data_IF_120241981944
#
_entry.id   IF_120241981944
#
_cell.length_a   1.000
_cell.length_b   1.000
_cell.length_c   1.000
_cell.angle_alpha   90.00
_cell.angle_beta   90.00
_cell.angle_gamma   90.00
#
_symmetry.space_group_name_H-M   'P 1'
#
loop_
_entity.id
_entity.type
_entity.pdbx_description
1 polymer ?
#
# COMPACT_ATOMS: atom_id res chain seq x y z
N UNK A 1 3.55 -18.21 -37.40
CA UNK A 1 4.49 -17.95 -38.92
C UNK A 1 5.46 -17.28 -38.79
N UNK A 2 5.89 -16.54 -37.53
CA UNK A 2 6.88 -15.28 -37.60
C UNK A 2 8.49 -16.41 -37.11
N UNK A 3 8.32 -16.99 -36.66
CA UNK A 3 9.70 -17.53 -36.38
C UNK A 3 10.64 -18.00 -37.50
N UNK A 4 10.19 -17.50 -38.45
CA UNK A 4 11.01 -18.35 -39.60
C UNK A 4 11.84 -16.84 -39.84
N UNK A 5 11.26 -15.86 -39.84
CA UNK A 5 11.57 -14.30 -40.99
C UNK A 5 12.87 -13.81 -40.20
N UNK A 6 12.78 -13.69 -39.31
CA UNK A 6 14.20 -13.21 -38.59
C UNK A 6 14.71 -14.23 -38.35
N UNK A 7 14.76 -15.21 -38.29
CA UNK A 7 15.91 -16.15 -38.53
C UNK A 7 16.01 -16.92 -39.70
N UNK A 8 15.48 -16.59 -40.68
CA UNK A 8 15.85 -16.21 -42.19
C UNK A 8 16.60 -14.97 -42.48
N UNK A 9 16.14 -13.96 -42.03
CA UNK A 9 17.10 -12.35 -42.13
C UNK A 9 18.38 -12.84 -42.14
N UNK A 10 18.74 -13.61 -40.13
CA UNK A 10 20.07 -13.63 -39.93
C UNK A 10 20.62 -15.03 -40.68
N UNK A 11 20.16 -15.88 -41.21
CA UNK A 11 21.10 -16.86 -42.14
C UNK A 11 21.24 -15.93 -43.59
N UNK A 12 20.30 -15.09 -43.97
CA UNK A 12 20.59 -14.31 -45.35
C UNK A 12 22.24 -13.17 -45.13
N UNK A 13 21.42 -12.59 -44.40
CA UNK A 13 22.70 -11.84 -43.62
C UNK A 13 24.33 -11.96 -43.41
N UNK A 14 24.23 -13.47 -42.99
CA UNK A 14 25.12 -14.40 -42.63
C UNK A 14 25.97 -14.88 -43.87
N UNK A 15 25.63 -15.30 -44.89
CA UNK A 15 25.64 -16.02 -46.24
C UNK A 15 26.19 -14.97 -47.14
N UNK A 16 25.91 -13.37 -46.63
CA UNK A 16 26.53 -13.01 -47.86
C UNK A 16 27.66 -12.51 -48.24
N UNK A 17 28.47 -12.69 -49.04
CA UNK A 17 29.93 -12.05 -49.27
C UNK A 17 30.26 -11.14 -50.02
N UNK A 18 31.33 -10.63 -49.53
CA UNK A 18 31.33 -9.04 -49.87
C UNK A 18 30.75 -7.71 -49.78
N UNK A 19 30.41 -7.96 -48.41
CA UNK A 19 29.20 -7.17 -47.40
C UNK A 19 29.26 -5.70 -47.67
N UNK A 20 29.07 -5.00 -48.36
CA UNK A 20 29.12 -3.76 -48.54
C UNK A 20 28.15 -2.78 -47.53
N UNK A 21 28.63 -2.02 -46.42
CA UNK A 21 27.25 -1.45 -45.67
C UNK A 21 27.00 -0.02 -46.03
N UNK A 22 25.58 0.04 -46.52
CA UNK A 22 25.26 1.14 -47.07
C UNK A 22 24.49 2.00 -46.09
N UNK A 23 24.24 3.17 -45.99
CA UNK A 23 23.45 3.81 -44.91
C UNK A 23 22.30 3.17 -44.14
N UNK A 24 21.51 2.76 -45.32
CA UNK A 24 19.87 2.09 -45.45
C UNK A 24 20.32 0.59 -45.05
N UNK A 25 21.06 0.11 -46.25
CA UNK A 25 20.90 -1.35 -46.40
C UNK A 25 22.35 -1.79 -46.48
N UNK A 26 22.32 -3.32 -46.07
CA UNK A 26 23.86 -3.96 -46.88
C UNK A 26 23.33 -4.77 -47.93
N UNK A 27 24.16 -4.73 -48.52
CA UNK A 27 24.52 -5.04 -49.76
C UNK A 27 25.19 -5.88 -50.18
N UNK A 28 25.38 -7.40 -50.80
CA UNK A 28 26.42 -8.28 -50.79
C UNK A 28 25.99 -9.58 -51.76
N UNK A 29 27.07 -10.05 -52.20
CA UNK A 29 26.35 -11.15 -52.78
C UNK A 29 26.64 -12.39 -52.42
N UNK A 30 25.58 -13.31 -52.99
CA UNK A 30 24.81 -15.01 -53.16
C UNK A 30 25.11 -15.59 -54.40
N UNK A 31 25.35 -16.86 -53.87
CA UNK A 31 24.99 -17.80 -54.92
C UNK A 31 23.98 -18.44 -54.69
N UNK A 32 22.44 -17.92 -55.22
CA UNK A 32 21.24 -18.98 -54.86
C UNK A 32 20.82 -20.33 -55.32
N UNK A 33 20.22 -20.81 -54.25
CA UNK A 33 19.67 -22.12 -54.68
C UNK A 33 18.13 -22.45 -54.60
N UNK A 34 17.38 -23.66 -54.69
CA UNK A 34 16.06 -23.13 -54.32
C UNK A 34 15.26 -22.99 -52.85
N UNK A 35 16.37 -23.35 -51.77
CA UNK A 35 15.96 -22.53 -50.34
C UNK A 35 16.26 -21.05 -50.03
N UNK A 36 17.21 -20.81 -50.55
CA UNK A 36 17.81 -19.20 -50.27
C UNK A 36 16.74 -18.56 -51.51
N UNK A 37 16.14 -18.93 -52.21
CA UNK A 37 15.19 -18.31 -53.10
C UNK A 37 13.94 -18.09 -52.57
N UNK A 38 13.52 -19.13 -52.10
CA UNK A 38 12.58 -19.24 -50.92
C UNK A 38 12.33 -18.23 -49.73
N UNK A 39 13.64 -18.07 -49.24
CA UNK A 39 13.68 -17.72 -47.75
C UNK A 39 13.57 -16.30 -48.14
N UNK A 40 14.28 -15.49 -49.76
CA UNK A 40 14.03 -14.11 -50.41
C UNK A 40 12.93 -13.89 -50.38
N UNK A 41 12.07 -14.93 -51.14
CA UNK A 41 10.70 -14.46 -51.65
C UNK A 41 10.00 -14.02 -50.10
N UNK A 42 10.14 -14.52 -49.22
CA UNK A 42 9.56 -14.95 -47.85
C UNK A 42 9.80 -13.26 -47.12
N UNK A 43 11.77 -13.02 -47.23
CA UNK A 43 12.03 -11.39 -47.10
C UNK A 43 11.45 -10.12 -47.80
N UNK A 44 11.08 -10.85 -49.15
CA UNK A 44 10.86 -9.66 -49.94
C UNK A 44 9.52 -9.43 -49.74
N UNK A 45 8.86 -10.25 -49.45
CA UNK A 45 7.27 -10.12 -48.87
C UNK A 45 6.96 -9.29 -47.69
N UNK A 46 8.41 -9.86 -46.43
CA UNK A 46 7.66 -8.86 -45.42
C UNK A 46 8.66 -7.13 -45.50
N UNK A 47 8.91 -7.15 -46.81
CA UNK A 47 9.45 -5.35 -46.83
C UNK A 47 10.95 -5.78 -46.69
N UNK A 48 11.71 -6.58 -46.49
CA UNK A 48 13.12 -6.96 -45.85
C UNK A 48 14.21 -6.98 -46.74
N UNK A 49 14.12 -7.34 -48.48
CA UNK A 49 14.78 -7.57 -48.99
C UNK A 49 13.79 -7.09 -50.59
N UNK A 50 14.91 -6.30 -51.09
CA UNK A 50 14.88 -6.20 -52.77
C UNK A 50 13.76 -6.77 -53.26
N UNK A 51 13.48 -6.70 -54.06
CA UNK A 51 12.54 -7.88 -55.16
C UNK A 51 12.68 -7.70 -56.29
N UNK A 52 13.87 -7.10 -56.22
CA UNK A 52 15.08 -6.91 -57.94
C UNK A 52 16.74 -6.67 -57.38
N UNK A 53 17.31 -8.00 -57.98
CA UNK A 53 18.26 -8.54 -57.99
C UNK A 53 19.08 -8.31 -59.30
N UNK A 54 20.88 -7.33 -59.03
CA UNK A 54 21.87 -7.38 -59.62
C UNK A 54 22.47 -8.93 -60.10
N UNK A 55 22.58 -9.48 -61.24
CA UNK A 55 23.83 -10.24 -61.44
C UNK A 55 24.57 -10.27 -62.10
N UNK A 56 25.80 -11.74 -61.55
CA UNK A 56 27.81 -11.25 -62.11
C UNK A 56 27.51 -12.54 -62.49
N UNK A 57 27.93 -13.22 -63.59
CA UNK A 57 28.78 -14.12 -63.76
C UNK A 57 29.87 -13.99 -63.95
N UNK A 58 30.98 -15.43 -63.55
CA UNK A 58 32.45 -15.47 -63.97
C UNK A 58 32.89 -14.06 -62.77
N UNK A 59 32.23 -13.18 -61.96
CA UNK A 59 32.82 -11.81 -61.70
C UNK A 59 32.24 -10.21 -62.74
N UNK A 60 31.72 -10.67 -63.75
CA UNK A 60 30.89 -9.90 -64.69
C UNK A 60 30.08 -9.76 -64.97
N UNK A 61 29.31 -8.27 -64.52
CA UNK A 61 27.81 -8.17 -64.49
C UNK A 61 27.18 -8.38 -65.90
N UNK A 62 26.40 -9.16 -65.91
CA UNK A 62 25.53 -9.67 -66.97
C UNK A 62 23.86 -9.09 -67.06
N UNK A 63 23.44 -8.73 -66.31
CA UNK A 63 22.33 -7.57 -66.36
C UNK A 63 22.24 -6.80 -65.25
N UNK A 64 21.51 -5.47 -65.60
CA UNK A 64 21.62 -4.06 -64.63
C UNK A 64 20.38 -4.71 -63.30
N UNK A 65 19.68 -5.70 -64.33
CA UNK A 65 18.44 -5.85 -62.97
C UNK A 65 17.38 -7.14 -63.25
N UNK A 66 17.50 -7.73 -62.66
CA UNK A 66 16.19 -8.88 -62.55
C UNK A 66 15.35 -9.38 -61.06
N UNK A 67 13.86 -9.45 -61.60
CA UNK A 67 13.06 -9.76 -60.81
C UNK A 67 13.27 -10.67 -59.92
N UNK A 68 13.27 -11.06 -58.51
CA UNK A 68 13.01 -12.26 -57.94
C UNK A 68 12.27 -13.55 -58.30
N UNK A 69 10.57 -13.03 -59.01
CA UNK A 69 9.56 -14.07 -59.99
C UNK A 69 10.59 -14.56 -61.07
N UNK A 70 11.17 -13.65 -61.49
CA UNK A 70 11.93 -14.36 -62.73
C UNK A 70 13.11 -15.38 -62.56
N UNK A 71 13.67 -15.89 -61.33
CA UNK A 71 14.63 -17.20 -60.75
C UNK A 71 14.17 -18.03 -61.22
N UNK A 72 14.38 -19.30 -61.88
CA UNK A 72 14.12 -20.52 -61.98
C UNK A 72 15.27 -21.29 -62.15
N UNK A 73 14.98 -22.69 -61.62
CA UNK A 73 16.41 -23.49 -61.40
C UNK A 73 17.49 -23.43 -62.63
N UNK A 74 17.47 -23.40 -64.01
CA UNK A 74 18.52 -23.06 -64.77
C UNK A 74 19.27 -21.72 -64.82
N UNK A 75 19.34 -20.83 -63.29
CA UNK A 75 20.15 -19.78 -62.84
C UNK A 75 20.59 -20.28 -61.55
N UNK A 76 20.56 -21.23 -61.24
CA UNK A 76 21.37 -21.58 -59.78
C UNK A 76 22.74 -22.71 -60.01
N UNK A 77 23.38 -22.22 -60.89
CA UNK A 77 25.31 -22.48 -61.46
C UNK A 77 25.68 -21.67 -60.60
N UNK A 78 26.98 -22.39 -59.86
CA UNK A 78 27.69 -21.46 -59.14
C UNK A 78 28.59 -20.49 -60.20
N UNK A 79 28.50 -20.26 -61.09
CA UNK A 79 28.68 -19.00 -61.85
C UNK A 79 28.11 -17.70 -61.94
N UNK A 80 27.10 -18.02 -61.15
CA UNK A 80 26.28 -16.93 -60.94
C UNK A 80 25.94 -16.03 -59.68
N UNK A 81 26.10 -15.22 -59.77
CA UNK A 81 25.95 -14.72 -58.18
C UNK A 81 25.17 -13.43 -58.38
N UNK A 82 24.43 -12.85 -56.88
CA UNK A 82 23.01 -12.36 -57.29
C UNK A 82 23.30 -11.30 -56.08
N UNK A 83 23.19 -9.71 -56.08
CA UNK A 83 23.13 -8.47 -55.41
C UNK A 83 22.10 -8.72 -54.34
N UNK A 84 21.94 -9.26 -53.49
CA UNK A 84 21.09 -9.39 -52.37
C UNK A 84 20.92 -7.58 -51.78
N UNK A 85 19.79 -6.87 -51.27
CA UNK A 85 19.69 -5.74 -50.79
C UNK A 85 19.04 -5.89 -49.66
N UNK A 86 19.23 -6.12 -48.37
CA UNK A 86 18.35 -6.14 -47.26
C UNK A 86 18.58 -4.55 -45.96
N UNK A 87 17.13 -4.05 -45.71
CA UNK A 87 17.15 -3.54 -45.00
C UNK A 87 17.50 -3.45 -43.49
N UNK A 88 18.49 -2.42 -43.27
CA UNK A 88 19.14 -2.22 -41.71
C UNK A 88 18.30 -2.27 -40.62
N UNK A 89 16.71 -1.88 -41.10
CA UNK A 89 15.93 -1.96 -39.93
C UNK A 89 14.67 -1.89 -40.16
N UNK A 90 13.29 -2.42 -39.27
CA UNK A 90 12.29 -2.26 -39.50
C UNK A 90 11.45 -1.88 -38.48
N UNK A 91 12.11 -1.01 -38.06
CA UNK A 91 11.58 -0.15 -36.35
C UNK A 91 10.25 0.67 -36.55
N UNK A 92 10.21 1.18 -37.86
CA UNK A 92 8.55 1.85 -38.01
C UNK A 92 7.62 0.60 -38.29
N UNK A 93 7.89 -0.23 -39.21
CA UNK A 93 6.87 -1.22 -39.53
C UNK A 93 6.93 -2.76 -38.60
N UNK A 94 7.98 -2.85 -38.01
CA UNK A 94 7.91 -4.07 -37.26
C UNK A 94 6.62 -4.03 -35.88
N UNK A 95 5.67 -4.93 -36.41
CA UNK A 95 5.02 -5.09 -35.44
C UNK A 95 4.87 -6.79 -34.64
N UNK A 96 5.59 -7.53 -35.39
CA UNK A 96 5.89 -8.98 -34.60
C UNK A 96 7.34 -9.30 -34.76
N UNK A 97 7.80 -8.55 -35.40
CA UNK A 97 9.42 -8.95 -35.45
C UNK A 97 10.33 -7.67 -35.31
N UNK A 98 11.54 -7.29 -34.53
CA UNK A 98 12.16 -6.00 -34.58
C UNK A 98 13.79 -6.61 -35.41
N UNK A 99 14.11 -5.59 -36.16
CA UNK A 99 15.40 -5.55 -36.69
C UNK A 99 15.78 -4.12 -36.60
N UNK A 100 17.11 -3.89 -35.80
CA UNK A 100 17.33 -3.34 -35.15
C UNK A 100 19.38 -2.66 -35.41
N UNK A 101 20.28 -1.56 -35.52
CA UNK A 101 21.01 -1.92 -34.86
C UNK A 101 21.06 -2.13 -33.65
N UNK A 102 20.88 -1.81 -33.01
CA UNK A 102 21.46 -2.20 -31.22
C UNK A 102 20.12 -1.83 -29.98
N UNK A 103 20.43 -2.00 -28.96
CA UNK A 103 19.95 -1.99 -27.54
C UNK A 103 18.78 -0.48 -27.67
N UNK A 104 19.92 0.43 -27.38
CA UNK A 104 20.12 2.14 -28.15
C UNK A 104 18.69 2.51 -29.35
N UNK A 105 18.72 1.71 -30.47
CA UNK A 105 18.03 2.41 -30.93
C UNK A 105 16.57 1.55 -30.95
N UNK A 106 16.30 0.49 -30.19
CA UNK A 106 14.93 0.17 -29.64
C UNK A 106 14.63 0.84 -28.81
N UNK A 107 15.04 0.80 -27.64
CA UNK A 107 14.97 1.70 -26.79
C UNK A 107 14.31 3.24 -26.44
N UNK A 108 15.06 3.97 -27.43
CA UNK A 108 14.40 5.18 -28.05
C UNK A 108 13.08 5.41 -28.77
N UNK A 109 12.49 4.20 -28.66
CA UNK A 109 10.99 4.50 -29.25
C UNK A 109 10.18 3.99 -28.09
N UNK A 110 9.15 4.84 -27.62
CA UNK A 110 8.35 4.58 -26.44
C UNK A 110 6.90 2.93 -26.70
N UNK A 111 7.10 2.93 -28.00
CA UNK A 111 5.89 1.82 -28.54
C UNK A 111 7.00 0.51 -28.03
N UNK A 112 7.54 0.07 -28.15
CA UNK A 112 8.71 -0.87 -27.94
C UNK A 112 8.68 -1.18 -26.63
N UNK A 113 9.00 0.27 -25.35
CA UNK A 113 8.88 0.16 -24.26
C UNK A 113 7.47 -0.55 -23.43
N UNK A 114 6.19 0.08 -24.24
CA UNK A 114 5.26 -0.26 -23.76
C UNK A 114 4.54 -1.12 -24.51
N UNK A 115 5.20 -1.81 -25.61
CA UNK A 115 4.25 -3.23 -26.00
C UNK A 115 5.46 -3.95 -26.38
N UNK A 116 6.54 -4.53 -25.41
CA UNK A 116 7.78 -5.37 -26.24
C UNK A 116 7.89 -6.33 -27.12
N UNK A 117 8.42 -6.52 -28.09
CA UNK A 117 8.33 -7.46 -28.85
C UNK A 117 9.09 -8.55 -28.37
N UNK A 118 8.99 -9.90 -29.24
CA UNK A 118 9.74 -11.08 -28.38
C UNK A 118 10.88 -11.51 -29.44
N UNK A 119 10.56 -11.14 -30.68
CA UNK A 119 11.60 -11.50 -31.54
C UNK A 119 12.14 -10.43 -31.90
N UNK A 120 13.65 -10.11 -31.62
CA UNK A 120 14.34 -9.06 -32.01
C UNK A 120 16.23 -9.75 -32.68
N UNK A 121 16.27 -8.87 -33.33
CA UNK A 121 17.52 -9.28 -34.44
C UNK A 121 18.33 -8.12 -34.08
N UNK A 122 19.79 -7.76 -33.84
CA UNK A 122 20.66 -6.74 -33.74
C UNK A 122 21.97 -6.78 -34.97
N UNK A 123 21.35 -5.74 -35.61
CA UNK A 123 22.77 -6.10 -36.82
C UNK A 123 24.20 -5.71 -36.05
N UNK A 124 24.30 -5.00 -35.58
CA UNK A 124 25.49 -4.82 -35.16
C UNK A 124 26.44 -5.89 -34.24
N UNK A 125 26.00 -6.69 -33.29
CA UNK A 125 26.21 -7.80 -32.53
C UNK A 125 25.98 -8.85 -33.31
N UNK A 126 24.89 -9.05 -34.40
CA UNK A 126 24.51 -10.54 -34.93
C UNK A 126 23.80 -11.20 -34.36
N UNK A 127 23.10 -11.02 -32.81
CA UNK A 127 22.47 -11.71 -31.89
C UNK A 127 21.02 -11.40 -32.46
N UNK A 128 20.49 -12.80 -32.26
CA UNK A 128 19.14 -13.11 -32.60
C UNK A 128 18.53 -13.30 -31.01
N UNK A 129 17.55 -12.62 -30.14
CA UNK A 129 16.99 -12.98 -29.01
C UNK A 129 15.31 -12.86 -29.20
N UNK A 130 14.89 -14.15 -28.84
CA UNK A 130 13.52 -15.20 -29.23
C UNK A 130 13.42 -15.20 -27.42
N UNK A 131 11.77 -16.11 -27.38
CA UNK A 131 10.92 -16.31 -26.24
C UNK A 131 12.19 -17.44 -25.64
N UNK A 132 13.04 -18.29 -26.01
CA UNK A 132 14.31 -19.36 -25.50
C UNK A 132 15.44 -18.32 -25.43
N UNK A 133 16.07 -17.14 -25.25
CA UNK A 133 16.99 -16.15 -24.72
C UNK A 133 16.49 -16.20 -23.56
N UNK A 134 17.79 -16.59 -22.66
CA UNK A 134 18.46 -16.41 -21.64
C UNK A 134 19.26 -15.11 -21.07
N UNK A 135 19.48 -14.03 -21.94
CA UNK A 135 20.04 -13.08 -22.43
C UNK A 135 19.42 -11.91 -20.95
N UNK A 136 20.68 -11.57 -19.77
CA UNK A 136 19.77 -11.23 -19.06
C UNK A 136 18.82 -9.48 -19.36
N UNK A 137 19.46 -8.41 -20.27
CA UNK A 137 18.87 -7.38 -20.74
C UNK A 137 17.64 -7.61 -21.15
N UNK A 138 17.32 -8.56 -22.03
CA UNK A 138 16.29 -8.93 -23.17
C UNK A 138 14.92 -9.37 -22.47
N UNK A 139 15.86 -10.31 -20.88
CA UNK A 139 14.45 -10.53 -19.62
C UNK A 139 14.00 -9.47 -18.99
N UNK A 140 14.97 -8.18 -18.65
CA UNK A 140 14.76 -7.00 -18.51
C UNK A 140 14.16 -6.15 -19.42
N UNK A 141 14.22 -6.18 -20.18
CA UNK A 141 13.29 -5.37 -21.35
C UNK A 141 11.93 -5.81 -21.94
N UNK A 142 11.46 -7.17 -21.74
CA UNK A 142 10.44 -7.94 -21.59
C UNK A 142 9.81 -7.67 -20.38
N UNK A 143 10.12 -7.16 -19.14
CA UNK A 143 10.00 -6.78 -17.81
C UNK A 143 9.40 -4.97 -17.69
N UNK A 144 9.72 -4.23 -18.66
CA UNK A 144 9.82 -2.86 -18.84
C UNK A 144 8.31 -2.92 -19.19
N UNK A 145 7.58 -3.30 -19.68
CA UNK A 145 5.45 -3.43 -19.62
C UNK A 145 5.10 -3.39 -18.33
N UNK A 146 5.94 -4.11 -17.33
CA UNK A 146 5.09 -4.42 -16.19
C UNK A 146 5.64 -2.93 -15.03
N UNK A 147 6.47 -2.35 -15.60
CA UNK A 147 6.86 -1.02 -14.81
C UNK A 147 6.23 -0.09 -15.41
N UNK A 148 6.26 0.06 -16.54
CA UNK A 148 4.96 1.08 -17.16
C UNK A 148 3.46 0.76 -16.69
N UNK A 149 3.28 -0.47 -16.90
CA UNK A 149 1.64 -0.88 -15.80
C UNK A 149 1.83 -0.64 -14.42
N UNK A 150 2.50 -0.45 -13.71
CA UNK A 150 2.60 0.19 -12.58
C UNK A 150 2.97 1.65 -12.18
N UNK A 151 3.33 2.18 -13.30
CA UNK A 151 2.92 3.62 -13.89
C UNK A 151 1.74 4.35 -14.00
N UNK A 152 1.49 3.53 -14.55
CA UNK A 152 -0.10 3.83 -15.31
C UNK A 152 -1.13 3.47 -13.98
N UNK A 153 -0.73 2.27 -13.66
CA UNK A 153 -1.16 1.88 -12.38
C UNK A 153 -1.22 3.21 -11.37
N UNK A 154 -0.75 3.56 -10.44
CA UNK A 154 -0.36 4.94 -10.50
C UNK A 154 -1.24 6.15 -10.66
N UNK A 155 -1.20 6.57 -11.28
CA UNK A 155 -1.73 7.59 -12.72
C UNK A 155 -3.35 7.21 -12.58
N UNK A 156 -4.00 6.16 -13.19
CA UNK A 156 -5.21 5.79 -12.67
C UNK A 156 -5.44 6.50 -11.39
N UNK A 157 -5.08 6.06 -10.28
CA UNK A 157 -5.30 5.80 -9.01
C UNK A 157 -5.13 7.66 -8.40
N UNK A 158 -4.37 8.17 -8.69
CA UNK A 158 -4.28 9.84 -8.74
C UNK A 158 -5.32 10.84 -9.96
N UNK A 159 -5.90 9.97 -10.74
CA UNK A 159 -6.84 10.54 -11.63
C UNK A 159 -6.13 11.50 -12.82
N UNK A 160 -5.13 11.11 -13.23
CA UNK A 160 -3.82 11.84 -13.86
C UNK A 160 -3.78 11.18 -15.29
N UNK A 161 -3.06 11.75 -16.36
CA UNK A 161 -3.44 11.26 -17.53
C UNK A 161 -2.01 10.28 -17.54
N UNK A 162 -2.26 9.22 -18.39
CA UNK A 162 -1.09 8.13 -18.91
C UNK A 162 0.08 8.76 -18.45
N UNK A 163 0.97 7.76 -17.85
CA UNK A 163 2.47 7.94 -17.60
C UNK A 163 2.57 9.34 -17.10
N UNK A 164 1.40 9.78 -16.14
CA UNK A 164 1.69 10.67 -15.33
C UNK A 164 1.10 10.51 -13.57
N UNK A 165 2.15 10.70 -12.68
CA UNK A 165 1.56 10.02 -11.53
C UNK A 165 1.19 11.60 -10.79
N UNK A 166 0.25 12.37 -10.03
CA UNK A 166 0.14 13.33 -9.51
C UNK A 166 0.36 13.10 -8.46
N UNK A 167 0.99 13.90 -7.45
CA UNK A 167 1.50 13.75 -5.68
C UNK A 167 1.52 14.93 -5.34
N UNK A 168 1.11 15.53 -4.62
CA UNK A 168 1.39 17.09 -4.60
C UNK A 168 1.45 18.44 -5.87
N UNK A 169 2.33 17.91 -6.76
CA UNK A 169 2.70 18.20 -8.48
C UNK A 169 2.14 17.31 -9.44
N UNK A 170 2.24 17.78 -10.09
CA UNK A 170 2.83 16.54 -11.51
C UNK A 170 3.99 15.72 -11.73
N UNK A 171 4.14 14.62 -12.15
CA UNK A 171 4.77 14.27 -12.27
C UNK A 171 4.98 13.32 -13.82
N UNK A 172 5.32 13.54 -14.62
CA UNK A 172 5.83 13.14 -16.09
C UNK A 172 6.26 12.48 -16.59
N UNK A 173 6.28 11.29 -16.94
CA UNK A 173 7.33 10.23 -17.18
C UNK A 173 7.73 10.56 -18.98
N UNK A 174 9.44 10.38 -19.70
CA UNK A 174 9.08 10.33 -21.08
C UNK A 174 10.12 8.89 -20.97
N UNK A 175 8.98 7.99 -21.52
CA UNK A 175 9.56 6.41 -21.77
C UNK A 175 10.92 6.39 -22.94
N UNK A 176 12.07 6.78 -22.58
CA UNK A 176 13.15 6.55 -23.47
C UNK A 176 14.10 5.79 -22.62
N UNK A 177 14.75 4.87 -22.99
CA UNK A 177 16.10 4.15 -22.08
C UNK A 177 17.45 4.19 -23.40
N UNK A 178 17.99 3.90 -22.48
CA UNK A 178 19.54 3.40 -22.68
C UNK A 178 19.98 1.48 -22.71
N UNK A 179 20.87 1.47 -22.88
CA UNK A 179 21.22 -0.27 -23.19
C UNK A 179 21.64 -0.41 -21.70
N UNK A 180 22.11 1.04 -21.08
CA UNK A 180 22.94 1.00 -19.75
C UNK A 180 21.49 0.83 -18.77
N UNK A 181 20.29 0.95 -18.87
CA UNK A 181 19.18 0.88 -17.87
C UNK A 181 18.94 -0.51 -17.60
N UNK A 182 19.18 -1.51 -18.58
CA UNK A 182 18.70 -2.75 -18.48
C UNK A 182 19.69 -3.90 -17.43
N UNK A 183 20.73 -2.83 -16.86
CA UNK A 183 21.76 -3.95 -16.45
C UNK A 183 21.24 -4.84 -16.04
N UNK A 184 20.46 -3.42 -14.39
CA UNK A 184 20.07 -4.15 -13.72
C UNK A 184 18.95 -5.37 -13.47
N UNK A 185 19.01 -6.17 -12.46
CA UNK A 185 17.91 -6.81 -12.20
C UNK A 185 16.70 -6.31 -11.74
N UNK A 186 15.71 -6.59 -12.77
CA UNK A 186 14.51 -6.08 -11.67
C UNK A 186 13.39 -6.91 -10.98
N UNK A 187 13.15 -6.87 -9.61
CA UNK A 187 11.88 -7.76 -8.78
C UNK A 187 10.60 -6.76 -9.74
N UNK A 188 10.32 -7.47 -10.55
CA UNK A 188 9.03 -7.77 -10.85
C UNK A 188 7.83 -8.45 -10.05
N UNK A 189 8.00 -9.46 -9.23
CA UNK A 189 7.01 -10.16 -8.67
C UNK A 189 7.14 -9.57 -7.30
N UNK A 190 7.84 -8.53 -6.98
CA UNK A 190 7.45 -8.14 -5.71
C UNK A 190 6.41 -6.90 -5.80
N UNK A 191 6.90 -5.98 -6.96
CA UNK A 191 6.59 -5.19 -7.45
C UNK A 191 4.35 -5.38 -7.88
N UNK A 192 4.20 -6.74 -8.33
CA UNK A 192 3.12 -7.03 -8.87
C UNK A 192 2.55 -7.26 -7.57
N UNK A 193 2.90 -7.93 -6.43
CA UNK A 193 2.20 -8.15 -5.03
C UNK A 193 2.16 -7.44 -3.81
N UNK A 194 2.28 -6.39 -4.53
CA UNK A 194 2.51 -5.05 -3.89
C UNK A 194 1.33 -4.23 -4.80
N UNK A 195 0.97 -4.30 -5.83
CA UNK A 195 0.01 -3.69 -6.70
C UNK A 195 -1.44 -4.84 -6.16
N UNK A 196 -1.55 -5.68 -6.25
CA UNK A 196 -2.61 -6.52 -5.86
C UNK A 196 -2.71 -7.05 -4.55
N UNK A 197 -2.54 -5.93 -3.69
CA UNK A 197 -2.88 -6.19 -1.83
C UNK A 197 -3.77 -5.58 -1.73
N UNK A 198 -4.93 -5.92 -1.60
CA UNK A 198 -6.18 -5.52 -0.80
C UNK A 198 -6.26 -4.66 0.60
N UNK A 199 -5.60 -5.45 1.29
CA UNK A 199 -5.47 -4.74 2.89
C UNK A 199 -4.81 -3.09 2.75
N UNK A 200 -5.51 -2.33 3.27
CA UNK A 200 -5.35 -0.94 3.14
C UNK A 200 -5.00 -0.44 1.87
N UNK A 201 -5.61 -0.68 0.62
CA UNK A 201 -5.16 -0.47 -0.54
C UNK A 201 -5.07 0.87 -0.97
N UNK A 202 -5.93 1.55 -0.39
CA UNK A 202 -5.88 2.76 -0.39
C UNK A 202 -4.25 3.97 0.06
N UNK A 203 -4.13 3.52 1.37
CA UNK A 203 -2.92 3.59 1.97
C UNK A 203 -1.80 2.83 1.17
N UNK A 204 -1.47 2.05 1.17
CA UNK A 204 -0.80 1.38 0.45
C UNK A 204 -0.37 2.01 -1.57
N UNK A 205 -1.73 2.53 -2.39
CA UNK A 205 -1.67 3.28 -3.13
C UNK A 205 -0.70 4.77 -2.38
N UNK A 206 -1.37 5.18 -2.17
CA UNK A 206 -1.16 6.78 -1.39
C UNK A 206 0.44 7.21 -0.95
N UNK A 207 1.07 5.60 -0.62
CA UNK A 207 2.27 5.21 0.25
C UNK A 207 3.30 5.32 -1.45
N UNK A 208 3.00 4.60 -2.10
CA UNK A 208 3.35 4.36 -3.41
C UNK A 208 3.58 5.49 -4.27
N UNK A 209 2.88 6.15 -4.22
CA UNK A 209 2.83 7.71 -5.06
C UNK A 209 3.75 8.71 -4.43
N UNK A 210 3.46 8.53 -3.05
CA UNK A 210 4.68 9.07 -1.69
C UNK A 210 5.84 8.71 -2.31
N UNK A 211 6.87 7.69 -2.40
CA UNK A 211 7.94 7.30 -2.25
C UNK A 211 8.47 7.02 -3.63
N UNK A 212 7.50 6.84 -4.84
CA UNK A 212 7.70 6.89 -6.73
C UNK A 212 8.23 8.18 -6.43
N UNK A 213 7.10 9.65 -6.34
CA UNK A 213 7.40 11.24 -6.73
C UNK A 213 8.48 11.93 -5.47
N UNK A 214 8.66 10.91 -4.18
CA UNK A 214 10.03 11.34 -3.52
C UNK A 214 11.29 10.90 -4.17
N UNK A 215 11.12 9.78 -5.06
CA UNK A 215 12.20 9.32 -5.62
C UNK A 215 12.81 10.14 -6.72
N UNK A 216 11.95 10.85 -7.55
CA UNK A 216 11.92 11.06 -8.73
C UNK A 216 11.92 12.92 -8.87
N UNK A 217 11.78 13.33 -7.52
CA UNK A 217 11.35 14.75 -7.89
C UNK A 217 12.33 16.06 -7.61
N UNK A 218 13.87 15.26 -7.56
CA UNK A 218 15.34 16.08 -8.09
C UNK A 218 15.41 15.73 -9.75
N UNK A 219 14.54 14.97 -10.13
CA UNK A 219 15.04 14.15 -11.87
C UNK A 219 14.83 15.00 -13.04
N UNK A 220 15.48 15.21 -13.92
CA UNK A 220 14.69 15.70 -15.08
C UNK A 220 13.36 14.78 -16.02
N UNK A 221 12.86 15.30 -16.49
CA UNK A 221 11.61 14.53 -17.01
C UNK A 221 11.89 13.67 -17.99
N UNK A 222 13.03 14.05 -18.42
CA UNK A 222 13.83 13.38 -19.69
C UNK A 222 14.59 11.60 -19.00
N UNK A 223 15.29 11.93 -17.62
CA UNK A 223 15.71 10.98 -17.20
C UNK A 223 15.07 10.17 -16.05
N UNK A 224 13.72 10.79 -15.55
CA UNK A 224 12.70 9.73 -14.51
C UNK A 224 12.46 8.38 -14.70
N UNK A 225 12.32 8.55 -15.79
CA UNK A 225 11.92 6.35 -16.25
C UNK A 225 13.03 5.44 -16.02
N UNK A 226 14.38 6.33 -16.56
CA UNK A 226 15.69 5.38 -16.66
C UNK A 226 16.57 5.47 -15.58
N UNK A 227 15.92 6.57 -14.76
CA UNK A 227 16.51 6.74 -13.51
C UNK A 227 15.63 5.53 -11.77
N UNK A 228 14.65 5.34 -12.46
CA UNK A 228 13.78 4.35 -12.00
C UNK A 228 13.70 2.54 -12.74
N UNK A 229 14.40 2.45 -13.36
CA UNK A 229 14.92 1.36 -13.97
C UNK A 229 15.68 1.00 -13.49
N UNK A 230 17.10 1.85 -13.61
CA UNK A 230 18.20 1.77 -12.80
C UNK A 230 17.71 1.30 -11.07
N UNK A 231 17.28 1.87 -10.64
CA UNK A 231 17.18 2.02 -9.08
C UNK A 231 15.25 1.29 -8.39
N UNK A 232 15.01 -0.10 -9.32
CA UNK A 232 14.08 0.21 -9.12
C UNK A 232 13.91 -1.01 -7.88
N UNK A 233 14.50 -1.77 -7.40
CA UNK A 233 14.62 -2.71 -6.26
C UNK A 233 14.98 -1.88 -4.88
N UNK A 234 15.88 -0.72 -4.68
CA UNK A 234 15.71 0.13 -3.72
C UNK A 234 13.90 0.83 -3.44
N UNK A 235 13.32 1.21 -5.04
CA UNK A 235 12.29 2.31 -4.38
C UNK A 235 10.99 0.95 -3.84
N UNK A 236 11.16 -0.23 -4.25
CA UNK A 236 10.36 -1.72 -3.92
C UNK A 236 10.67 -1.56 -2.40
N UNK A 237 11.96 -1.74 -1.62
CA UNK A 237 12.28 -1.85 -1.08
C UNK A 237 11.94 -0.90 0.27
N UNK A 238 12.12 0.71 -0.27
CA UNK A 238 11.60 1.84 0.14
C UNK A 238 9.94 1.81 0.96
N UNK A 239 9.22 1.17 -0.64
CA UNK A 239 7.67 1.47 -0.21
C UNK A 239 7.51 0.09 0.62
N UNK A 240 7.91 -1.12 0.49
CA UNK A 240 7.81 -2.70 1.76
C UNK A 240 8.02 -1.62 3.04
N UNK A 241 9.00 -0.74 3.28
CA UNK A 241 9.42 -0.28 4.74
C UNK A 241 8.56 0.55 5.26
N UNK A 242 8.36 1.84 4.03
CA UNK A 242 6.93 2.70 4.75
C UNK A 242 5.73 2.29 4.92
N UNK A 243 5.38 1.12 4.55
CA UNK A 243 4.09 -0.02 4.38
C UNK A 243 4.54 -0.80 5.77
N UNK A 244 5.28 -1.48 5.96
CA UNK A 244 5.56 -1.96 7.41
C UNK A 244 5.33 -0.96 8.51
N UNK A 245 6.27 0.50 8.26
CA UNK A 245 5.82 1.59 9.30
C UNK A 245 4.44 1.79 9.75
N UNK A 246 3.43 1.98 8.15
CA UNK A 246 2.12 2.32 8.15
C UNK A 246 1.20 1.33 9.16
N UNK A 247 1.95 0.18 8.87
CA UNK A 247 0.88 -1.14 9.93
C UNK A 247 1.32 -0.67 11.41
N UNK A 248 2.78 -0.62 11.08
CA UNK A 248 3.07 -0.90 13.24
C UNK A 248 1.95 0.60 13.51
N UNK A 249 2.07 1.37 13.11
CA UNK A 249 1.69 2.85 13.52
C UNK A 249 -0.08 2.57 13.93
N UNK A 250 -0.72 2.18 12.67
CA UNK A 250 -2.09 1.69 12.39
C UNK A 250 -2.43 0.76 13.65
N UNK A 251 -1.27 -0.25 13.72
CA UNK A 251 -1.75 -1.36 14.84
C UNK A 251 -1.33 -0.53 16.28
N UNK A 252 -0.57 0.49 16.65
CA UNK A 252 -0.59 1.04 17.49
C UNK A 252 -1.81 2.21 17.60
N UNK A 253 -2.20 3.04 16.75
CA UNK A 253 -3.40 3.80 16.99
C UNK A 253 -4.63 2.69 17.37
N UNK A 254 -4.44 1.57 17.01
CA UNK A 254 -6.15 0.31 17.19
C UNK A 254 -5.57 0.21 18.98
N UNK A 255 -4.49 0.27 19.22
CA UNK A 255 -4.22 -0.48 20.55
C UNK A 255 -4.52 0.65 21.72
N UNK A 256 -4.02 2.05 21.39
CA UNK A 256 -3.79 3.02 21.77
C UNK A 256 -5.72 3.39 22.04
N UNK A 257 -6.77 2.93 21.23
CA UNK A 257 -7.82 3.25 20.88
C UNK A 257 -8.51 2.49 22.30
N UNK A 258 -8.08 1.00 21.79
CA UNK A 258 -9.05 -0.11 22.77
C UNK A 258 -8.79 0.12 24.28
N UNK A 259 -7.87 0.60 24.67
CA UNK A 259 -7.28 0.73 26.31
C UNK A 259 -8.08 2.31 26.36
N UNK A 260 -8.58 3.56 25.45
CA UNK A 260 -8.91 4.61 25.50
C UNK A 260 -10.01 4.51 25.66
N UNK A 261 -10.96 3.26 25.19
CA UNK A 261 -12.59 3.26 25.25
C UNK A 261 -13.05 2.57 26.26
N UNK A 262 -11.77 1.78 26.79
CA UNK A 262 -12.03 0.63 28.02
C UNK A 262 -11.99 1.93 28.88
N UNK A 263 -10.84 2.97 28.93
CA UNK A 263 -10.69 4.01 30.37
C UNK A 263 -12.25 4.80 30.37
N UNK A 264 -13.03 5.23 28.76
CA UNK A 264 -13.93 6.23 29.46
C UNK A 264 -15.07 5.51 29.75
N UNK A 265 -15.11 3.85 29.24
CA UNK A 265 -16.25 3.33 29.70
C UNK A 265 -16.61 2.93 30.96
N UNK A 266 -15.00 2.46 31.35
CA UNK A 266 -15.62 2.36 33.05
C UNK A 266 -15.45 3.91 33.95
N UNK A 267 -14.91 4.71 33.49
CA UNK A 267 -14.89 6.29 34.19
C UNK A 267 -16.50 6.41 34.20
N UNK A 268 -17.19 6.06 33.32
CA UNK A 268 -18.83 6.56 32.75
C UNK A 268 -18.97 5.65 33.90
N UNK A 269 -19.02 4.29 33.82
CA UNK A 269 -19.44 3.31 35.28
C UNK A 269 -19.64 3.96 36.05
N UNK A 270 -18.46 3.75 36.97
CA UNK A 270 -18.29 4.50 37.81
C UNK A 270 -18.91 5.52 38.44
N UNK A 271 -18.87 6.73 37.61
CA UNK A 271 -19.76 7.92 37.53
C UNK A 271 -21.55 7.52 37.87
N UNK A 272 -21.71 6.79 36.65
CA UNK A 272 -23.69 6.25 36.71
C UNK A 272 -23.45 5.26 38.25
N UNK A 273 -22.91 4.75 38.89
CA UNK A 273 -22.77 3.98 40.13
C UNK A 273 -22.79 4.84 41.45
N UNK A 274 -22.38 6.70 41.26
CA UNK A 274 -21.73 7.37 41.83
C UNK A 274 -23.10 8.19 42.22
N UNK A 275 -23.69 8.93 40.79
CA UNK A 275 -24.68 9.27 40.04
C UNK A 275 -26.00 8.31 40.77
N UNK A 276 -25.91 7.56 41.06
CA UNK A 276 -27.79 6.46 41.38
C UNK A 276 -27.97 6.48 42.67
N UNK A 277 -27.00 7.41 43.47
CA UNK A 277 -27.02 7.30 44.76
C UNK A 277 -26.53 9.17 45.80
N UNK A 278 -26.39 9.60 44.51
CA UNK A 278 -25.84 11.14 44.92
C UNK A 278 -26.80 12.03 45.17
N UNK A 279 -28.34 11.85 44.53
CA UNK A 279 -29.62 12.03 44.87
C UNK A 279 -29.72 11.81 46.73
N UNK A 280 -29.80 10.87 46.90
CA UNK A 280 -30.11 10.02 48.55
C UNK A 280 -29.43 10.72 49.10
N UNK A 281 -28.25 10.45 48.56
CA UNK A 281 -26.63 11.28 49.74
C UNK A 281 -27.45 12.70 50.11
N UNK A 282 -28.16 13.29 48.88
CA UNK A 282 -28.48 15.13 49.72
C UNK A 282 -29.65 14.66 50.04
N UNK A 283 -30.44 14.44 49.61
CA UNK A 283 -31.83 14.41 49.91
C UNK A 283 -32.00 13.90 51.45
N UNK A 284 -31.28 12.93 51.96
CA UNK A 284 -31.53 12.23 53.55
C UNK A 284 -31.50 13.75 54.03
N UNK A 285 -29.59 13.93 54.33
CA UNK A 285 -29.35 14.86 55.32
C UNK A 285 -30.94 16.03 55.14
N UNK A 286 -30.77 16.94 54.25
CA UNK A 286 -32.12 17.20 54.09
C UNK A 286 -32.91 16.77 54.87
N UNK A 287 -33.50 16.11 54.99
CA UNK A 287 -34.96 15.51 54.92
C UNK A 287 -34.86 15.31 56.53
N UNK A 288 -33.25 15.26 56.99
CA UNK A 288 -33.21 15.00 58.72
C UNK A 288 -33.19 16.22 59.12
N UNK A 289 -32.82 17.18 58.47
CA UNK A 289 -32.59 18.39 58.79
C UNK A 289 -34.19 19.02 58.84
N UNK A 290 -35.16 18.41 57.74
CA UNK A 290 -36.63 18.85 57.70
C UNK A 290 -37.27 18.36 59.22
N UNK A 291 -36.68 17.42 58.99
CA UNK A 291 -37.67 16.42 60.66
C UNK A 291 -37.27 17.20 61.91
N UNK A 292 -35.48 16.82 61.87
CA UNK A 292 -35.78 17.49 63.68
C UNK A 292 -36.48 19.22 63.37
N UNK A 293 -36.26 19.83 63.21
CA UNK A 293 -36.50 20.67 62.88
C UNK A 293 -38.19 21.08 63.80
N UNK A 294 -38.92 19.70 63.05
CA UNK A 294 -40.25 19.89 63.81
C UNK A 294 -40.07 19.44 65.75
N UNK A 295 -39.26 19.35 66.17
CA UNK A 295 -39.48 19.07 67.36
C UNK A 295 -39.72 20.28 68.32
N UNK A 296 -40.31 19.53 69.34
CA UNK A 296 -41.49 20.84 69.96
C UNK A 296 -39.81 20.94 71.46
N UNK A 297 -40.17 21.94 72.30
CA UNK A 297 -39.19 22.05 73.45
C UNK A 297 -40.49 22.44 74.46
N UNK A 298 -40.18 22.04 75.83
CA UNK A 298 -41.04 21.84 76.94
C UNK A 298 -42.24 20.85 76.45
N UNK A 299 -41.98 19.28 76.31
CA UNK A 299 -42.98 18.53 75.62
C UNK A 299 -43.76 17.98 77.75
N UNK A 300 -44.32 19.23 78.10
CA UNK A 300 -45.01 18.99 79.10
C UNK A 300 -46.40 17.74 79.15
N UNK A 301 -47.10 17.86 77.85
CA UNK A 301 -48.15 16.79 77.28
C UNK A 301 -47.33 15.42 76.70
N UNK A 302 -48.10 14.59 77.18
CA UNK A 302 -47.93 13.18 76.60
C UNK A 302 -48.14 13.00 74.71
N UNK A 303 -48.80 13.89 74.18
CA UNK A 303 -48.66 13.99 72.82
C UNK A 303 -47.71 14.41 72.35
N UNK A 304 -47.00 15.55 72.75
CA UNK A 304 -45.87 16.49 72.45
C UNK A 304 -44.56 15.20 72.44
N UNK A 305 -44.30 14.79 73.50
CA UNK A 305 -43.33 13.26 73.14
C UNK A 305 -43.04 12.72 72.68
N UNK A 306 -44.77 11.42 72.41
CA UNK A 306 -44.95 10.52 71.20
C UNK A 306 -44.57 11.41 69.86
N UNK A 307 -45.64 12.73 69.40
CA UNK A 307 -44.54 13.39 68.28
C UNK A 307 -43.08 13.54 68.32
N UNK A 308 -42.25 13.93 69.48
CA UNK A 308 -40.82 13.77 68.92
C UNK A 308 -39.91 12.48 68.90
N UNK A 309 -40.87 11.16 69.63
CA UNK A 309 -40.34 10.08 69.34
C UNK A 309 -40.52 9.26 67.92
N UNK A 310 -41.97 10.17 67.23
CA UNK A 310 -41.77 9.71 66.31
C UNK A 310 -41.17 9.83 65.20
N UNK A 311 -40.68 11.54 65.41
CA UNK A 311 -39.51 12.08 64.56
C UNK A 311 -38.10 11.53 64.66
N UNK A 312 -37.53 11.45 65.73
CA UNK A 312 -36.27 10.46 66.21
C UNK A 312 -36.54 8.75 65.52
N UNK A 313 -37.51 8.71 65.24
CA UNK A 313 -37.70 6.94 64.33
C UNK A 313 -37.96 7.30 63.11
N UNK A 314 -38.06 8.19 62.69
CA UNK A 314 -37.97 8.34 61.01
C UNK A 314 -36.89 8.90 60.99
N UNK A 315 -35.77 9.90 61.44
CA UNK A 315 -34.72 9.54 61.26
C UNK A 315 -33.97 8.90 61.02
N UNK A 316 -33.75 7.89 62.45
CA UNK A 316 -33.46 6.98 62.14
C UNK A 316 -33.57 5.84 61.04
N UNK A 317 -34.69 5.58 60.46
CA UNK A 317 -35.25 4.94 59.48
C UNK A 317 -34.30 5.32 58.65
N UNK A 318 -34.37 6.71 58.10
CA UNK A 318 -33.75 7.27 57.01
C UNK A 318 -32.31 7.19 56.91
N UNK A 319 -31.78 6.93 58.59
CA UNK A 319 -30.16 6.69 58.36
C UNK A 319 -30.11 5.22 57.62
N UNK A 320 -30.84 4.83 58.47
CA UNK A 320 -30.39 2.98 57.84
C UNK A 320 -30.53 2.60 56.36
N UNK A 321 -31.56 3.66 56.18
CA UNK A 321 -31.96 2.94 54.83
C UNK A 321 -30.56 3.95 53.73
N UNK A 322 -30.20 5.10 54.13
CA UNK A 322 -29.24 5.90 53.43
C UNK A 322 -27.92 4.66 53.40
N UNK A 323 -27.65 4.44 54.97
CA UNK A 323 -26.16 3.25 54.97
C UNK A 323 -26.41 2.24 54.15
N UNK A 324 -27.74 1.06 53.81
CA UNK A 324 -28.02 0.16 52.99
C UNK A 324 -27.70 0.51 51.88
N UNK A 325 -28.34 1.49 51.33
CA UNK A 325 -27.95 2.16 50.09
C UNK A 325 -26.45 2.30 49.66
N UNK A 326 -25.82 3.03 50.62
CA UNK A 326 -24.76 3.25 49.82
C UNK A 326 -23.73 1.51 50.35
N UNK A 327 -23.94 0.79 51.07
CA UNK A 327 -23.11 -0.33 51.30
C UNK A 327 -23.10 -1.34 50.32
N UNK A 328 -24.89 -1.18 49.32
CA UNK A 328 -24.89 -1.51 48.32
C UNK A 328 -24.09 -1.32 47.13
N UNK A 329 -24.09 -0.01 46.88
CA UNK A 329 -23.11 1.04 45.53
C UNK A 329 -21.69 0.38 45.85
N UNK A 330 -21.39 0.38 47.39
CA UNK A 330 -19.83 -0.28 47.56
C UNK A 330 -19.57 -1.54 47.08
N UNK A 331 -20.61 -2.50 47.28
CA UNK A 331 -20.26 -3.86 46.32
C UNK A 331 -19.78 -3.84 44.69
N UNK A 332 -20.80 -2.86 44.13
CA UNK A 332 -21.48 -2.25 42.84
C UNK A 332 -19.50 -1.85 42.23
N UNK A 333 -18.85 -1.06 43.81
CA UNK A 333 -18.13 -0.05 42.95
C UNK A 333 -16.44 -1.09 43.31
N UNK A 334 -16.78 -2.24 44.14
CA UNK A 334 -15.96 -3.06 44.05
C UNK A 334 -15.83 -4.23 43.44
N UNK A 335 -16.75 -4.53 42.67
CA UNK A 335 -17.03 -5.77 41.51
C UNK A 335 -16.18 -4.59 40.42
N UNK A 336 -16.49 -4.01 40.18
CA UNK A 336 -16.31 -2.56 38.74
C UNK A 336 -14.74 -2.86 38.61
N UNK A 337 -14.01 -2.64 40.14
CA UNK A 337 -12.55 -2.39 40.51
C UNK A 337 -12.33 -3.80 40.15
N UNK A 338 -12.53 -4.64 40.62
CA UNK A 338 -12.04 -6.24 39.84
C UNK A 338 -11.80 -6.31 38.79
N UNK A 339 -12.96 -5.98 38.08
CA UNK A 339 -13.72 -5.81 36.52
C UNK A 339 -12.34 -5.17 35.96
N UNK A 340 -12.41 -4.03 36.18
CA UNK A 340 -11.31 -3.15 35.48
C UNK A 340 -9.56 -3.53 35.39
N UNK A 341 -9.51 -4.06 36.71
CA UNK A 341 -7.85 -4.46 37.04
C UNK A 341 -7.45 -5.33 36.26
N UNK A 342 -8.31 -7.01 36.27
CA UNK A 342 -8.50 -7.80 35.25
C UNK A 342 -8.31 -7.64 33.60
N UNK A 343 -9.03 -6.73 33.31
CA UNK A 343 -9.22 -6.22 32.04
C UNK A 343 -7.62 -5.72 31.68
N UNK A 344 -7.81 -4.40 32.52
CA UNK A 344 -6.13 -3.47 32.18
C UNK A 344 -4.96 -4.62 32.48
N UNK A 345 -4.81 -5.65 33.33
CA UNK A 345 -3.82 -6.64 33.35
C UNK A 345 -3.84 -7.54 32.25
N UNK A 346 -4.77 -7.87 31.69
CA UNK A 346 -4.43 -8.55 30.64
C UNK A 346 -4.64 -7.68 29.21
N UNK A 347 -4.84 -6.12 29.08
CA UNK A 347 -4.18 -5.62 28.21
C UNK A 347 -2.71 -5.09 28.44
N UNK A 348 -2.31 -4.91 29.20
CA UNK A 348 -1.01 -5.09 29.93
C UNK A 348 -0.12 -6.28 29.48
N UNK A 349 -0.30 -7.25 29.10
CA UNK A 349 0.26 -8.69 28.67
C UNK A 349 -0.01 -8.59 27.15
N UNK A 350 -1.00 -8.35 26.94
CA UNK A 350 -1.03 -8.53 25.31
C UNK A 350 -0.66 -7.23 24.70
N UNK A 351 -0.19 -6.53 25.43
CA UNK A 351 0.18 -5.17 24.46
C UNK A 351 1.59 -4.61 25.99
N UNK A 352 2.88 -5.29 25.80
CA UNK A 352 3.90 -5.10 26.22
C UNK A 352 4.60 -3.59 26.11
N UNK A 353 4.51 -2.75 24.90
CA UNK A 353 5.30 -1.70 24.56
C UNK A 353 4.37 -0.75 25.30
N UNK A 354 3.14 -0.96 25.66
CA UNK A 354 2.61 -0.05 25.63
C UNK A 354 2.23 -0.10 27.68
N UNK A 355 2.60 -0.98 28.25
CA UNK A 355 2.25 -1.43 29.38
C UNK A 355 2.56 -0.16 30.57
N UNK A 356 3.19 0.61 30.12
CA UNK A 356 3.27 2.07 31.19
C UNK A 356 2.39 2.96 30.72
N UNK A 357 1.90 3.10 29.91
CA UNK A 357 0.74 3.92 29.73
C UNK A 357 -0.81 3.07 29.86
N UNK A 358 -0.84 1.99 29.90
CA UNK A 358 -2.21 1.03 30.00
C UNK A 358 -2.07 1.52 31.86
N UNK A 359 -0.56 0.71 32.56
CA UNK A 359 -0.34 0.85 33.72
C UNK A 359 -0.83 2.57 34.04
N UNK A 360 -0.43 3.62 33.87
CA UNK A 360 -0.95 5.69 33.94
C UNK A 360 -2.48 5.06 34.40
N UNK A 361 -3.28 4.68 32.95
CA UNK A 361 -4.76 4.96 33.06
C UNK A 361 -4.95 3.90 34.25
N UNK A 362 -4.82 2.99 34.44
CA UNK A 362 -5.37 1.71 35.38
C UNK A 362 -5.18 2.43 36.84
N UNK A 363 -4.37 3.12 37.36
CA UNK A 363 -4.02 4.03 38.42
C UNK A 363 -4.82 5.31 38.51
N UNK A 364 -5.25 5.46 37.19
CA UNK A 364 -6.14 7.00 37.38
C UNK A 364 -7.46 6.26 37.64
N UNK A 365 -8.35 5.03 37.01
CA UNK A 365 -9.43 4.52 37.59
C UNK A 365 -9.16 4.20 39.30
N UNK A 366 -8.24 3.80 39.64
CA UNK A 366 -7.95 3.45 41.39
C UNK A 366 -8.43 5.10 41.61
N UNK A 367 -7.73 5.84 41.80
CA UNK A 367 -7.83 7.24 42.54
C UNK A 367 -9.45 7.74 42.13
N UNK A 368 -9.86 7.03 41.09
CA UNK A 368 -11.02 7.78 40.81
C UNK A 368 -12.17 7.20 41.46
N UNK A 369 -12.55 5.91 41.64
CA UNK A 369 -12.91 4.79 42.33
C UNK A 369 -12.68 5.04 43.66
N UNK A 370 -11.60 5.27 43.78
CA UNK A 370 -11.12 5.47 45.53
C UNK A 370 -11.62 6.96 46.36
N UNK A 371 -11.54 8.01 44.92
CA UNK A 371 -12.38 9.36 45.60
C UNK A 371 -13.75 9.50 45.54
N UNK A 372 -14.72 8.43 45.12
CA UNK A 372 -16.05 8.40 44.81
C UNK A 372 -16.61 7.94 46.00
N UNK A 373 -15.59 6.32 46.58
CA UNK A 373 -15.83 5.98 47.80
C UNK A 373 -15.79 6.61 48.71
N UNK A 374 -15.15 7.94 49.03
CA UNK A 374 -14.75 8.87 49.86
C UNK A 374 -15.26 9.20 49.95
N UNK A 375 -15.90 10.13 48.66
CA UNK A 375 -17.24 11.26 48.83
C UNK A 375 -18.48 9.98 49.59
N UNK A 376 -18.78 8.93 49.24
CA UNK A 376 -20.07 8.21 49.86
C UNK A 376 -19.72 7.65 51.36
N UNK A 377 -18.77 7.63 51.74
CA UNK A 377 -18.01 7.22 52.73
C UNK A 377 -18.68 8.66 54.04
N UNK A 378 -17.96 10.23 53.31
CA UNK A 378 -18.58 11.19 54.04
C UNK A 378 -19.68 11.65 53.87
N UNK A 379 -20.46 11.29 53.45
CA UNK A 379 -22.15 11.10 53.30
C UNK A 379 -22.98 10.54 54.72
N UNK A 380 -22.19 8.93 54.70
CA UNK A 380 -22.55 8.37 56.17
C UNK A 380 -22.11 9.21 57.31
N UNK A 381 -21.13 9.33 56.82
CA UNK A 381 -21.01 10.56 58.99
C UNK A 381 -21.46 11.36 58.85
N UNK A 382 -21.81 12.36 57.85
CA UNK A 382 -22.54 13.45 58.31
C UNK A 382 -23.59 13.52 58.10
N UNK A 383 -24.69 11.92 58.23
CA UNK A 383 -25.73 11.62 58.03
C UNK A 383 -26.11 11.19 59.86
N UNK A 384 -24.93 9.83 60.14
CA UNK A 384 -24.98 9.87 61.27
C UNK A 384 -24.65 11.01 62.33
N UNK A 385 -24.06 11.83 62.23
CA UNK A 385 -23.94 13.43 62.75
C UNK A 385 -24.99 13.64 63.02
N UNK A 386 -25.88 13.83 62.27
CA UNK A 386 -27.33 14.61 62.19
C UNK A 386 -28.34 13.99 62.90
N UNK A 387 -28.12 12.77 63.00
CA UNK A 387 -29.38 11.72 63.68
C UNK A 387 -28.42 11.67 65.23
N UNK A 388 -27.03 11.79 65.59
CA UNK A 388 -26.85 12.26 67.17
C UNK A 388 -27.35 13.42 67.51
N UNK A 389 -26.97 14.50 66.62
CA UNK A 389 -28.03 16.17 66.98
C UNK A 389 -29.37 15.81 67.24
N UNK A 390 -29.94 14.89 66.50
CA UNK A 390 -31.36 15.09 66.81
C UNK A 390 -31.99 13.80 68.20
N UNK A 391 -30.38 13.48 68.30
CA UNK A 391 -30.97 12.41 69.61
C UNK A 391 -30.82 13.29 70.95
N UNK A 392 -29.56 14.23 70.48
CA UNK A 392 -29.58 15.22 71.65
C UNK A 392 -30.40 16.13 71.92
N UNK A 393 -30.96 16.63 70.73
CA UNK A 393 -32.24 17.77 70.83
C UNK A 393 -33.78 16.56 71.51
N UNK A 394 -33.91 15.32 71.00
CA UNK A 394 -35.05 14.65 71.80
C UNK A 394 -34.64 14.77 73.56
N UNK A 395 -33.96 14.40 74.02
CA UNK A 395 -33.05 14.44 75.38
C UNK A 395 -32.93 15.62 75.94
N UNK A 396 -32.97 16.57 75.21
CA UNK A 396 -33.42 18.21 75.87
C UNK A 396 -34.55 18.68 76.17
N UNK A 397 -35.52 17.40 74.85
CA UNK A 397 -36.85 18.29 74.94
C UNK A 397 -37.69 17.94 76.01
N UNK A 398 -37.06 16.66 76.68
CA UNK A 398 -37.56 16.12 77.59
C UNK A 398 -37.23 16.37 78.81
#
# INVERSE_FOLDING_TARGET
MTINTVTTYQNILLSLKDREDTHDKFIGWIALNSEILEKLNELSSAGLADSSLRIKKNNVLISPTASLDGIKDRHFFPEYTYEIKLEKNNINNGDDFIICYNWDELLSYPHYIINPIKDLFFTSSQMLFNKDSTDENYLNYLNLYKIYEFINFLSENTKSDQGTIFFNRSYKFKFTLTENDLKECLDIQTLETLMNKDMHREAIIHLMCKEVTGFIKDIDEKDRFSHMIRHLNPLITNILHSYQSFVDDYSFDKVRKEYNEKRTEYTKKINDTFDSVATKMLAIPAGIWFATAQIKNNAEQNFDFTRNFVVLMTVLCMVVVLILNILGQYSTLKELKNEYTDVFKNLKVKFADEAKEIGKISKELDRKNNWTVGKMTSSIIISIALFIYTLVLFFYSY
#
